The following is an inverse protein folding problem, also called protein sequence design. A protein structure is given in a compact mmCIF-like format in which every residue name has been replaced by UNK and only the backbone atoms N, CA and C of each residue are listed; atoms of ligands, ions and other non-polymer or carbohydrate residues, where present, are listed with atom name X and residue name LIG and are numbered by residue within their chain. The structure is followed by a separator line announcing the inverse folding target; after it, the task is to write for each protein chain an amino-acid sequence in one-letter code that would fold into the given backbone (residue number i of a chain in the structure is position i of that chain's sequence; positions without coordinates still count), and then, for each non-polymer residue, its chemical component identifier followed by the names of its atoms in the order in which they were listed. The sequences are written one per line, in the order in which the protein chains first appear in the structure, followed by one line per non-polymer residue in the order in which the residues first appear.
data_IF_224560321740
#
_entry.id   IF_224560321740
#
_cell.length_a   1.000
_cell.length_b   1.000
_cell.length_c   1.000
_cell.angle_alpha   90.00
_cell.angle_beta   90.00
_cell.angle_gamma   90.00
#
_symmetry.space_group_name_H-M   'P 1'
#
loop_
_entity.id
_entity.type
_entity.pdbx_description
1 polymer ?
#
# COMPACT_ATOMS: atom_id res chain seq x y z
N UNK A 1 2.97 23.87 14.87
CA UNK A 1 1.67 22.85 14.49
C UNK A 1 1.85 22.63 12.82
N UNK A 2 1.86 23.70 11.61
CA UNK A 2 1.74 23.79 10.45
C UNK A 2 2.60 22.13 10.22
N UNK A 3 3.80 22.43 10.45
CA UNK A 3 5.44 21.63 10.16
C UNK A 3 4.83 20.05 10.59
N UNK A 4 4.24 19.87 11.92
CA UNK A 4 3.93 17.97 12.07
C UNK A 4 2.84 17.75 11.02
N UNK A 5 1.77 18.58 10.62
CA UNK A 5 0.48 18.56 9.44
C UNK A 5 1.56 17.78 8.11
N UNK A 6 2.28 18.49 7.60
CA UNK A 6 3.11 18.55 6.70
C UNK A 6 3.67 17.32 6.56
N UNK A 7 4.38 16.99 7.66
CA UNK A 7 5.45 15.77 7.45
C UNK A 7 3.89 14.34 7.71
N UNK A 8 2.52 14.64 8.29
CA UNK A 8 1.96 13.44 8.23
C UNK A 8 1.21 13.28 6.90
N UNK A 9 0.83 14.32 6.09
CA UNK A 9 0.55 14.68 4.68
C UNK A 9 1.29 13.94 3.89
N UNK A 10 3.20 13.96 3.47
CA UNK A 10 3.62 13.53 2.83
C UNK A 10 4.11 12.07 3.63
N UNK A 11 3.89 11.90 4.46
CA UNK A 11 3.83 10.38 4.88
C UNK A 11 2.49 9.73 4.20
N UNK A 12 1.47 9.89 4.21
CA UNK A 12 0.66 9.03 3.38
C UNK A 12 0.10 9.30 2.03
N UNK A 13 0.83 10.13 1.39
CA UNK A 13 1.04 10.43 0.22
C UNK A 13 2.28 9.39 -0.68
N UNK A 14 3.11 9.19 0.27
CA UNK A 14 4.12 8.29 0.25
C UNK A 14 3.88 7.14 0.48
N UNK A 15 2.62 6.55 1.25
CA UNK A 15 2.12 5.44 1.57
C UNK A 15 0.95 4.78 0.24
N UNK A 16 0.51 6.23 -0.40
CA UNK A 16 -0.82 5.83 -1.08
C UNK A 16 0.03 5.38 -2.56
N UNK A 17 1.00 6.40 -3.21
CA UNK A 17 2.13 5.64 -3.76
C UNK A 17 3.00 4.54 -3.48
N UNK A 18 3.26 3.62 -2.65
CA UNK A 18 3.76 2.67 -2.67
C UNK A 18 2.54 1.67 -2.68
N UNK A 19 1.22 2.08 -2.18
CA UNK A 19 0.27 0.90 -2.23
C UNK A 19 -0.37 0.90 -3.68
N UNK A 20 -0.51 2.03 -4.29
CA UNK A 20 -0.52 2.02 -5.97
C UNK A 20 0.21 1.30 -6.83
N UNK A 21 1.68 0.94 -6.17
CA UNK A 21 2.50 0.64 -7.16
C UNK A 21 2.19 -1.07 -6.59
N UNK A 22 2.31 -1.07 -5.55
CA UNK A 22 2.13 -3.00 -5.19
C UNK A 22 0.45 -3.52 -5.65
N UNK A 23 0.06 -2.67 -5.80
CA UNK A 23 -1.71 -2.63 -6.30
C UNK A 23 -1.63 -3.24 -7.82
N UNK A 24 -1.21 -2.72 -8.19
CA UNK A 24 -0.53 -2.50 -9.49
C UNK A 24 0.11 -3.90 -9.79
N UNK A 25 1.11 -4.52 -9.01
CA UNK A 25 1.65 -5.82 -9.09
C UNK A 25 0.90 -6.60 -9.25
N UNK A 26 -0.34 -6.42 -7.79
CA UNK A 26 -0.99 -7.54 -7.51
C UNK A 26 -2.07 -7.70 -8.29
N UNK A 27 -2.81 -6.97 -8.91
CA UNK A 27 -3.94 -7.25 -10.03
C UNK A 27 -3.18 -7.75 -11.24
N UNK A 28 -2.14 -7.31 -12.02
CA UNK A 28 -1.49 -8.33 -12.60
C UNK A 28 -1.28 -9.70 -12.61
N UNK A 29 -0.57 -9.93 -11.30
CA UNK A 29 -0.90 -11.11 -11.00
C UNK A 29 -1.97 -12.09 -10.62
N UNK A 30 -3.16 -11.25 -10.35
CA UNK A 30 -4.36 -11.46 -10.29
C UNK A 30 -5.08 -11.83 -11.23
N UNK A 31 -5.10 -11.35 -12.39
CA UNK A 31 -5.50 -11.44 -13.59
C UNK A 31 -4.90 -12.70 -14.23
N UNK A 32 -3.97 -12.94 -14.09
CA UNK A 32 -3.22 -13.94 -14.93
C UNK A 32 -3.72 -15.51 -13.68
N UNK A 33 -4.02 -15.37 -12.81
CA UNK A 33 -3.80 -16.75 -11.76
C UNK A 33 -4.98 -16.77 -11.06
N UNK A 34 -6.03 -15.95 -11.29
CA UNK A 34 -7.68 -16.32 -10.31
C UNK A 34 -8.08 -15.59 -10.89
N UNK A 35 -9.57 -16.50 -11.04
CA UNK A 35 -10.35 -16.48 -12.22
C UNK A 35 -11.25 -15.41 -11.14
N UNK A 36 -12.16 -14.67 -11.84
CA UNK A 36 -13.20 -13.65 -12.02
C UNK A 36 -14.25 -14.50 -11.52
N UNK A 37 -14.44 -14.31 -9.62
CA UNK A 37 -15.49 -14.89 -9.61
C UNK A 37 -15.86 -14.09 -8.29
N UNK A 38 -17.20 -14.47 -7.44
CA UNK A 38 -17.49 -13.62 -6.32
C UNK A 38 -16.80 -13.93 -5.33
N UNK A 39 -15.99 -15.24 -4.96
CA UNK A 39 -15.50 -15.96 -3.89
C UNK A 39 -14.11 -15.42 -3.88
N UNK A 40 -13.68 -14.92 -5.20
CA UNK A 40 -12.23 -14.42 -4.97
C UNK A 40 -12.09 -13.00 -5.18
N UNK A 41 -13.09 -12.14 -5.39
CA UNK A 41 -13.18 -10.84 -5.64
C UNK A 41 -13.21 -10.63 -4.09
N UNK A 42 -14.26 -11.32 -3.37
CA UNK A 42 -13.87 -11.05 -1.86
C UNK A 42 -13.14 -10.98 -0.95
N UNK A 43 -11.82 -12.19 -1.29
CA UNK A 43 -10.27 -12.23 -0.70
C UNK A 43 -10.17 -11.40 -1.07
N UNK A 44 -9.80 -10.84 -1.86
CA UNK A 44 -9.29 -9.27 -3.21
C UNK A 44 -9.69 -8.56 -1.97
N UNK A 45 -11.02 -7.96 -1.72
CA UNK A 45 -11.47 -6.73 -0.92
C UNK A 45 -10.99 -7.18 0.67
N UNK A 46 -11.10 -8.56 1.18
CA UNK A 46 -10.97 -8.39 2.50
C UNK A 46 -9.80 -8.98 3.27
N UNK A 47 -9.20 -9.59 2.19
CA UNK A 47 -7.91 -9.82 2.93
C UNK A 47 -6.53 -9.41 1.98
N UNK A 48 -6.78 -9.36 0.30
CA UNK A 48 -5.34 -8.82 -0.08
C UNK A 48 -5.65 -7.25 -0.20
N UNK A 49 -6.53 -6.34 -0.40
CA UNK A 49 -5.83 -4.63 -0.11
C UNK A 49 -5.88 -4.62 1.28
N UNK A 50 -6.52 -4.94 2.65
CA UNK A 50 -5.74 -4.88 3.96
C UNK A 50 -4.55 -5.34 4.12
N UNK A 51 -4.09 -6.11 3.84
CA UNK A 51 -2.71 -6.53 3.80
C UNK A 51 -1.47 -5.89 2.96
N UNK A 52 -1.79 -5.50 1.75
CA UNK A 52 -1.61 -4.75 0.83
C UNK A 52 -1.15 -3.25 1.46
N UNK A 53 -2.41 -2.47 2.26
CA UNK A 53 -2.05 -1.34 3.27
C UNK A 53 -1.04 -1.76 4.24
N UNK A 54 -1.49 -2.36 5.25
CA UNK A 54 -0.39 -2.75 5.79
C UNK A 54 1.02 -2.72 5.44
N UNK A 55 1.28 -3.35 4.40
CA UNK A 55 2.26 -3.63 3.88
C UNK A 55 2.61 -2.04 3.44
N UNK A 56 2.41 -1.78 2.84
CA UNK A 56 2.55 0.04 2.67
C UNK A 56 2.66 1.00 3.39
N UNK A 57 2.30 0.77 4.94
CA UNK A 57 2.60 1.74 5.81
C UNK A 57 3.62 1.57 6.64
N UNK A 58 4.20 0.06 6.36
CA UNK A 58 5.23 -0.42 7.05
C UNK A 58 6.46 -0.01 6.09
N UNK A 59 6.54 -0.14 5.12
CA UNK A 59 7.65 0.35 3.95
C UNK A 59 7.54 2.06 4.00
N UNK A 60 6.56 2.40 3.81
CA UNK A 60 6.55 3.91 3.66
C UNK A 60 7.55 4.39 5.31
N UNK A 61 6.96 3.95 6.67
CA UNK A 61 7.90 4.21 7.86
C UNK A 61 8.95 3.57 7.45
N UNK A 62 9.60 2.36 7.34
CA UNK A 62 11.05 2.20 6.74
C UNK A 62 11.50 2.72 6.19
N UNK A 63 10.89 3.26 4.71
CA UNK A 63 11.38 4.42 4.03
C UNK A 63 12.03 5.76 4.45
N UNK A 64 10.98 6.35 5.11
CA UNK A 64 11.35 7.52 5.86
C UNK A 64 12.32 7.29 7.04
N UNK A 65 12.21 6.71 8.05
CA UNK A 65 13.01 6.38 8.91
C UNK A 65 14.28 6.11 8.15
N UNK A 66 14.83 5.40 7.12
CA UNK A 66 16.03 5.48 6.30
C UNK A 66 16.65 6.95 6.01
N UNK A 67 15.61 7.33 5.64
CA UNK A 67 15.93 8.50 4.84
C UNK A 67 16.36 9.82 6.06
N UNK A 68 15.83 9.75 7.17
CA UNK A 68 16.32 10.56 8.24
C UNK A 68 17.46 10.27 8.85
N UNK A 69 17.89 8.82 8.79
CA UNK A 69 19.02 8.58 9.29
C UNK A 69 20.03 8.61 8.52
N UNK A 70 19.93 9.01 7.00
CA UNK A 70 21.18 9.48 6.55
C UNK A 70 21.31 11.21 6.64
#
# INVERSE_FOLDING_TARGET
MLKRIIDKVIYYVFTALIFSILFKIVISFWDTFVPWNYKTDLIGLFFVIPVLAGVSFILSGLLIEYLRKR
#
